data_IF_228437693472
#
_entry.id   IF_228437693472
#
_cell.length_a   1.000
_cell.length_b   1.000
_cell.length_c   1.000
_cell.angle_alpha   90.00
_cell.angle_beta   90.00
_cell.angle_gamma   90.00
#
_symmetry.space_group_name_H-M   'P 1'
#
loop_
_entity.id
_entity.type
_entity.pdbx_description
1 polymer ?
#
# COMPACT_ATOMS: atom_id res chain seq x y z
N UNK A 1 -8.65 23.75 44.19
CA UNK A 1 -9.79 23.90 43.27
C UNK A 1 -9.06 24.58 42.32
N UNK A 2 -9.61 24.87 40.96
CA UNK A 2 -9.15 25.12 40.09
C UNK A 2 -10.35 26.04 39.95
N UNK A 3 -9.88 27.70 39.52
CA UNK A 3 -10.41 28.70 39.11
C UNK A 3 -11.21 28.78 37.47
N UNK A 4 -9.63 28.27 36.40
CA UNK A 4 -10.37 28.45 35.40
C UNK A 4 -9.76 27.49 34.41
N UNK A 5 -9.66 27.36 33.46
CA UNK A 5 -8.70 26.50 32.05
C UNK A 5 -8.88 27.19 30.85
N UNK A 6 -8.01 27.27 29.83
CA UNK A 6 -7.93 27.14 28.88
C UNK A 6 -7.79 25.90 28.08
N UNK A 7 -8.20 25.55 27.29
CA UNK A 7 -7.87 24.64 25.95
C UNK A 7 -7.77 24.79 24.62
N UNK A 8 -6.45 24.73 24.58
CA UNK A 8 -5.50 25.19 23.45
C UNK A 8 -5.13 23.87 22.10
N UNK A 9 -5.63 23.16 22.73
CA UNK A 9 -5.32 21.32 22.21
C UNK A 9 -5.92 21.79 20.41
N UNK A 10 -4.61 21.10 19.42
CA UNK A 10 -5.16 21.25 18.30
C UNK A 10 -5.43 19.91 17.48
N UNK A 11 -5.89 19.00 16.37
CA UNK A 11 -6.12 18.12 16.37
C UNK A 11 -5.08 16.80 16.81
N UNK A 12 -3.10 17.23 17.15
CA UNK A 12 -2.60 16.52 16.68
C UNK A 12 -1.82 16.87 18.48
N UNK A 13 -2.09 18.18 19.35
CA UNK A 13 -1.40 18.06 20.01
C UNK A 13 -2.12 18.65 21.08
N UNK A 14 -2.26 18.15 22.15
CA UNK A 14 -3.19 18.52 24.01
C UNK A 14 -2.40 19.64 24.30
N UNK A 15 -2.56 20.58 24.69
CA UNK A 15 -2.82 21.32 25.19
C UNK A 15 -3.51 22.22 26.35
N UNK A 16 -3.36 21.90 27.85
CA UNK A 16 -4.06 23.23 28.58
C UNK A 16 -3.61 24.16 29.35
N UNK A 17 -3.87 25.01 29.52
CA UNK A 17 -3.64 25.90 30.75
C UNK A 17 -4.60 25.82 31.75
N UNK A 18 -4.14 25.97 33.04
CA UNK A 18 -4.93 25.37 33.66
C UNK A 18 -4.44 26.66 35.42
N UNK A 19 -5.86 27.58 35.74
CA UNK A 19 -5.03 28.79 36.51
C UNK A 19 -5.82 28.43 38.18
N UNK A 20 -5.32 28.89 38.70
CA UNK A 20 -5.67 28.81 40.29
C UNK A 20 -5.63 27.82 41.10
N UNK A 21 -5.11 26.86 40.55
CA UNK A 21 -4.45 25.44 41.12
C UNK A 21 -4.26 25.86 42.34
N UNK A 22 -4.80 25.32 43.38
CA UNK A 22 -4.28 25.53 44.97
C UNK A 22 -4.05 24.26 45.82
N UNK A 23 -4.40 22.62 44.90
CA UNK A 23 -4.31 21.64 45.37
C UNK A 23 -2.58 21.37 46.04
N UNK A 24 -2.37 20.28 46.24
CA UNK A 24 -1.14 19.74 47.02
C UNK A 24 -0.32 18.44 45.95
N UNK A 25 -0.93 17.73 45.19
CA UNK A 25 -0.64 17.15 44.11
C UNK A 25 -1.72 17.04 42.86
N UNK A 26 -0.74 17.89 42.00
CA UNK A 26 -1.40 18.22 40.60
C UNK A 26 -2.15 16.94 40.09
N UNK A 27 -1.16 16.19 39.64
CA UNK A 27 -1.46 14.92 39.10
C UNK A 27 -2.71 14.10 39.44
N UNK A 28 -2.53 13.68 40.96
CA UNK A 28 -3.61 13.24 41.42
C UNK A 28 -5.14 13.97 41.32
N UNK A 29 -4.96 14.97 41.49
CA UNK A 29 -5.84 16.05 41.91
C UNK A 29 -6.87 15.81 40.79
N UNK A 30 -6.05 15.89 39.53
CA UNK A 30 -6.10 16.17 38.08
C UNK A 30 -6.41 14.48 37.84
N UNK A 31 -6.38 13.65 37.94
CA UNK A 31 -6.09 11.92 37.51
C UNK A 31 -5.31 12.13 36.25
N UNK A 32 -4.64 12.84 36.62
CA UNK A 32 -3.65 12.58 35.06
C UNK A 32 -3.25 11.34 34.66
N UNK A 33 -2.87 10.04 35.84
CA UNK A 33 -2.49 9.15 36.42
C UNK A 33 -3.67 7.82 36.00
N UNK A 34 -3.76 7.02 34.58
CA UNK A 34 -4.23 5.95 34.51
C UNK A 34 -3.40 4.44 35.50
N UNK A 35 -3.80 3.82 35.87
CA UNK A 35 -3.45 2.55 35.92
C UNK A 35 -3.61 1.44 35.35
N UNK A 36 -2.83 0.83 34.11
CA UNK A 36 -3.76 -0.29 33.78
C UNK A 36 -2.73 -1.58 33.97
N UNK A 37 -3.90 -2.83 34.15
CA UNK A 37 -3.55 -3.68 35.07
C UNK A 37 -3.44 -4.94 33.62
N UNK A 38 -1.96 -5.53 33.56
CA UNK A 38 -2.05 -6.78 32.85
C UNK A 38 -2.39 -8.05 33.42
N UNK A 39 -3.39 -8.24 34.34
CA UNK A 39 -3.54 -9.15 34.92
C UNK A 39 -4.70 -9.95 34.20
N UNK A 40 -5.59 -9.24 33.19
CA UNK A 40 -6.52 -9.21 32.33
C UNK A 40 -6.28 -9.58 30.97
N UNK A 41 -5.18 -10.03 30.57
CA UNK A 41 -4.46 -10.05 28.91
C UNK A 41 -5.13 -11.37 28.15
N UNK A 42 -6.63 -10.89 27.73
CA UNK A 42 -7.68 -11.86 27.04
C UNK A 42 -7.52 -11.28 25.87
N UNK A 43 -7.18 -11.91 24.50
CA UNK A 43 -6.96 -11.09 23.25
C UNK A 43 -7.37 -12.61 22.34
N UNK A 44 -8.00 -11.71 20.93
CA UNK A 44 -8.37 -13.28 20.02
C UNK A 44 -7.06 -13.57 19.16
N UNK A 45 -6.87 -15.11 19.48
CA UNK A 45 -6.06 -15.85 18.66
C UNK A 45 -6.34 -16.27 17.66
N UNK A 46 -5.66 -16.54 16.40
CA UNK A 46 -6.06 -16.60 15.52
C UNK A 46 -6.72 -17.35 15.20
N UNK A 47 -6.50 -19.21 15.73
CA UNK A 47 -6.75 -19.66 15.42
C UNK A 47 -8.07 -20.48 16.65
N UNK A 48 -7.48 -20.01 17.87
CA UNK A 48 -8.00 -20.67 19.05
C UNK A 48 -9.26 -19.57 19.59
N UNK A 49 -9.78 -18.53 19.03
CA UNK A 49 -11.05 -17.86 19.65
C UNK A 49 -10.47 -16.71 20.42
N UNK A 50 -10.89 -16.53 21.25
CA UNK A 50 -10.40 -15.71 22.49
C UNK A 50 -9.70 -16.32 23.25
N UNK A 51 -8.19 -16.06 24.27
CA UNK A 51 -7.59 -16.74 24.19
C UNK A 51 -6.40 -16.19 25.85
N UNK A 52 -6.49 -16.52 26.46
CA UNK A 52 -5.94 -15.74 28.19
C UNK A 52 -4.31 -15.95 28.18
N UNK A 53 -3.40 -14.47 27.83
CA UNK A 53 -2.12 -15.05 27.51
C UNK A 53 -1.38 -14.58 29.19
N UNK A 54 -0.20 -15.05 29.12
CA UNK A 54 0.35 -15.14 30.93
C UNK A 54 1.02 -13.51 30.70
N UNK A 55 1.55 -13.38 29.45
CA UNK A 55 2.23 -12.13 29.64
C UNK A 55 2.45 -11.52 28.22
N UNK A 56 3.13 -10.59 28.20
CA UNK A 56 2.99 -9.79 26.86
C UNK A 56 4.48 -10.57 25.84
N UNK A 57 5.02 -11.10 26.08
CA UNK A 57 6.17 -12.20 25.68
C UNK A 57 5.36 -13.48 25.01
N UNK A 58 4.51 -13.56 25.42
CA UNK A 58 3.67 -14.85 24.84
C UNK A 58 2.56 -14.45 23.49
N UNK A 59 2.34 -13.35 23.92
CA UNK A 59 1.44 -12.64 22.78
C UNK A 59 2.03 -12.02 21.48
N UNK A 60 3.32 -11.63 21.85
CA UNK A 60 4.83 -10.92 21.01
C UNK A 60 5.10 -12.29 20.11
N UNK A 61 5.16 -13.28 20.76
CA UNK A 61 5.51 -14.81 19.85
C UNK A 61 4.30 -15.18 18.72
N UNK A 62 3.00 -15.62 19.09
CA UNK A 62 2.01 -15.50 18.30
C UNK A 62 2.14 -14.83 17.56
N UNK A 63 1.83 -13.49 17.56
CA UNK A 63 2.10 -12.34 16.80
C UNK A 63 3.16 -11.98 15.78
N UNK A 64 4.10 -12.84 16.23
CA UNK A 64 5.94 -12.99 15.55
C UNK A 64 5.60 -13.85 14.08
N UNK A 65 5.16 -15.09 14.68
CA UNK A 65 4.65 -16.33 13.87
C UNK A 65 3.38 -15.82 12.65
N UNK A 66 2.66 -15.28 13.26
CA UNK A 66 1.77 -15.12 12.36
C UNK A 66 2.01 -13.82 11.28
N UNK A 67 2.73 -13.26 11.80
CA UNK A 67 3.05 -11.93 10.78
C UNK A 67 3.90 -12.25 10.14
N UNK A 68 5.03 -12.75 9.93
CA UNK A 68 5.29 -13.46 9.20
C UNK A 68 5.07 -14.45 8.01
N UNK A 69 3.96 -15.02 7.97
CA UNK A 69 3.32 -15.64 7.26
C UNK A 69 2.21 -14.44 6.57
N UNK A 70 2.11 -13.52 6.90
CA UNK A 70 1.46 -12.41 6.36
C UNK A 70 2.49 -11.78 5.32
N UNK A 71 3.97 -11.40 5.78
CA UNK A 71 4.87 -11.24 5.11
C UNK A 71 5.00 -11.45 3.92
N UNK A 72 4.70 -13.30 3.78
CA UNK A 72 4.90 -13.85 2.92
C UNK A 72 4.04 -13.86 1.69
N UNK A 73 2.68 -13.37 2.37
CA UNK A 73 1.01 -13.34 1.30
C UNK A 73 1.56 -11.70 0.75
N UNK A 74 2.11 -11.42 1.42
CA UNK A 74 2.34 -9.35 1.39
C UNK A 74 3.40 -9.48 0.10
N UNK A 75 4.72 -10.15 0.09
CA UNK A 75 5.35 -10.31 -1.14
C UNK A 75 5.18 -10.87 -1.85
N UNK A 76 4.38 -11.87 -1.97
CA UNK A 76 3.60 -12.55 -3.06
C UNK A 76 2.60 -11.99 -4.03
N UNK A 77 1.75 -10.77 -3.30
CA UNK A 77 1.09 -10.40 -4.06
C UNK A 77 1.52 -9.13 -4.25
N UNK A 78 2.83 -8.32 -4.01
CA UNK A 78 3.51 -6.95 -4.36
C UNK A 78 3.97 -7.58 -5.97
N UNK A 79 4.56 -8.54 -6.03
CA UNK A 79 5.45 -9.56 -6.98
C UNK A 79 4.24 -9.69 -8.41
N UNK A 80 3.07 -10.15 -7.53
CA UNK A 80 1.85 -10.28 -8.90
C UNK A 80 1.26 -8.78 -9.47
N UNK A 81 1.39 -7.82 -8.63
CA UNK A 81 0.96 -6.33 -8.82
C UNK A 81 2.15 -5.93 -9.91
N UNK A 82 3.09 -5.77 -9.25
CA UNK A 82 4.25 -5.07 -10.13
C UNK A 82 4.28 -6.02 -11.37
N UNK A 83 4.57 -6.65 -11.73
CA UNK A 83 4.71 -7.88 -12.43
C UNK A 83 3.20 -7.61 -14.10
N UNK A 84 2.15 -7.09 -13.05
CA UNK A 84 1.34 -7.34 -13.81
C UNK A 84 1.40 -5.55 -14.86
N UNK A 85 1.46 -4.68 -13.85
CA UNK A 85 1.58 -3.12 -13.98
C UNK A 85 2.81 -3.21 -15.08
N UNK A 86 3.93 -3.38 -15.04
CA UNK A 86 5.06 -3.97 -15.72
C UNK A 86 4.87 -4.47 -17.31
N UNK A 87 3.82 -5.52 -17.74
CA UNK A 87 3.22 -6.42 -18.60
C UNK A 87 2.35 -4.81 -19.25
N UNK A 88 1.49 -4.78 -18.40
CA UNK A 88 0.70 -3.46 -19.00
C UNK A 88 1.06 -2.22 -19.65
N UNK A 89 2.06 -2.17 -18.98
CA UNK A 89 2.86 -0.34 -19.53
C UNK A 89 3.41 -0.80 -20.43
N UNK A 90 4.13 -2.26 -20.78
CA UNK A 90 4.68 -2.68 -21.76
C UNK A 90 4.12 -3.01 -23.12
N UNK A 91 3.08 -3.02 -22.78
CA UNK A 91 1.94 -3.06 -23.74
C UNK A 91 1.51 -1.71 -24.89
N UNK A 92 1.13 -1.09 -23.51
CA UNK A 92 0.77 0.67 -23.52
C UNK A 92 1.71 1.13 -24.69
N UNK A 93 3.21 1.03 -24.41
CA UNK A 93 4.12 1.65 -25.17
C UNK A 93 4.35 1.18 -26.40
N UNK A 94 4.25 -0.23 -26.39
CA UNK A 94 4.43 -0.74 -27.58
C UNK A 94 3.39 -0.71 -28.88
N UNK A 95 1.80 -0.62 -28.16
CA UNK A 95 0.47 -0.38 -28.97
C UNK A 95 0.65 1.24 -29.47
N UNK A 96 1.39 2.01 -28.66
CA UNK A 96 1.24 3.52 -28.88
C UNK A 96 2.43 3.54 -30.08
N UNK A 97 3.56 3.14 -29.78
CA UNK A 97 4.64 3.50 -31.15
C UNK A 97 4.04 2.90 -32.37
N UNK A 98 3.57 1.54 -32.35
CA UNK A 98 2.74 0.82 -33.40
C UNK A 98 1.85 2.17 -33.94
N UNK A 99 1.03 3.15 -33.27
CA UNK A 99 0.21 3.80 -33.61
C UNK A 99 0.89 4.89 -34.53
N UNK A 100 1.99 5.21 -34.00
CA UNK A 100 3.01 6.56 -34.25
C UNK A 100 3.80 6.30 -35.44
N UNK A 101 4.32 5.06 -35.68
CA UNK A 101 4.96 4.24 -36.50
C UNK A 101 4.12 3.87 -37.99
N UNK A 102 2.43 3.44 -37.79
CA UNK A 102 1.87 3.24 -38.76
C UNK A 102 1.87 2.34 -38.89
N UNK A 103 2.64 1.59 -38.62
CA UNK A 103 2.30 -0.28 -38.31
C UNK A 103 0.61 -0.86 -37.59
N UNK A 104 0.37 -0.08 -37.19
CA UNK A 104 -1.46 -0.37 -36.55
C UNK A 104 -1.92 0.48 -36.25
N UNK A 105 -2.90 0.65 -37.57
CA UNK A 105 -4.29 1.69 -38.09
C UNK A 105 -5.08 1.82 -37.33
N UNK A 106 -5.64 2.54 -36.08
CA UNK A 106 -6.78 2.56 -35.09
C UNK A 106 -7.86 3.13 -36.44
N UNK A 107 -7.80 4.07 -36.98
CA UNK A 107 -8.76 4.59 -37.19
C UNK A 107 -9.40 4.40 -39.13
N UNK A 108 -10.72 4.37 -39.09
CA UNK A 108 -11.64 4.32 -40.30
C UNK A 108 -11.71 2.62 -39.67
N UNK A 109 -11.01 2.13 -38.63
CA UNK A 109 -11.52 0.57 -38.95
C UNK A 109 -12.48 -0.21 -38.24
N UNK A 110 -13.28 -0.97 -38.15
CA UNK A 110 -14.78 -1.37 -37.27
C UNK A 110 -14.03 -2.25 -36.13
N UNK A 111 -14.52 -2.19 -35.17
CA UNK A 111 -13.31 -2.57 -33.54
C UNK A 111 -13.52 -4.05 -33.76
N UNK A 112 -14.16 -4.87 -34.43
CA UNK A 112 -14.11 -6.44 -34.86
C UNK A 112 -12.42 -6.50 -35.27
N UNK A 113 -12.38 -5.74 -36.55
CA UNK A 113 -11.05 -5.97 -37.42
C UNK A 113 -9.86 -5.62 -36.96
N UNK A 114 -10.20 -4.57 -36.08
CA UNK A 114 -8.92 -4.19 -35.29
C UNK A 114 -8.75 -4.34 -33.93
N UNK A 115 -9.78 -5.39 -33.16
CA UNK A 115 -9.89 -6.32 -32.47
C UNK A 115 -8.25 -7.82 -33.01
N UNK A 116 -9.00 -8.12 -34.17
CA UNK A 116 -8.58 -9.22 -34.72
C UNK A 116 -7.13 -8.82 -35.03
N UNK A 117 -6.73 -7.92 -35.73
CA UNK A 117 -5.16 -7.44 -35.77
C UNK A 117 -4.65 -7.48 -34.88
N UNK A 118 -5.09 -7.06 -33.10
CA UNK A 118 -4.50 -6.61 -32.01
C UNK A 118 -3.92 -8.24 -31.38
N UNK A 119 -5.22 -9.04 -31.68
CA UNK A 119 -5.04 -10.60 -31.48
C UNK A 119 -3.40 -11.14 -31.81
N UNK A 120 -2.89 -10.71 -32.44
CA UNK A 120 -1.59 -11.12 -32.92
C UNK A 120 -0.57 -11.00 -32.60
N UNK A 121 -0.56 -9.62 -31.77
CA UNK A 121 0.53 -9.01 -30.57
C UNK A 121 0.31 -8.70 -29.43
N UNK A 122 -0.98 -8.06 -29.00
CA UNK A 122 -1.14 -8.43 -27.64
C UNK A 122 -2.38 -9.16 -27.11
N UNK A 123 -2.05 -9.27 -25.64
CA UNK A 123 -3.41 -10.42 -25.17
C UNK A 123 -4.53 -9.79 -24.67
N UNK A 124 -5.11 -10.01 -24.43
CA UNK A 124 -6.79 -9.49 -23.87
C UNK A 124 -6.14 -9.70 -22.24
N UNK A 125 -6.46 -8.53 -21.66
CA UNK A 125 -6.69 -8.36 -19.83
C UNK A 125 -8.48 -8.05 -20.15
N UNK A 126 -8.69 -9.18 -19.02
CA UNK A 126 -10.09 -9.45 -18.47
C UNK A 126 -11.28 -9.58 -19.78
N UNK A 127 -10.83 -10.13 -20.75
CA UNK A 127 -11.20 -10.80 -21.89
C UNK A 127 -11.31 -9.85 -22.83
N UNK A 128 -10.76 -8.45 -22.70
CA UNK A 128 -11.20 -7.43 -23.50
C UNK A 128 -10.04 -6.76 -23.92
N UNK A 129 -9.47 -5.17 -25.05
CA UNK A 129 -8.46 -4.57 -25.13
C UNK A 129 -8.66 -3.08 -24.84
N UNK A 130 -9.49 -2.94 -23.44
CA UNK A 130 -10.22 -1.94 -23.41
C UNK A 130 -8.41 -1.09 -22.60
N UNK A 131 -7.78 -1.80 -21.94
CA UNK A 131 -6.25 -1.28 -21.80
C UNK A 131 -5.33 -0.45 -23.02
N UNK A 132 -5.25 -0.56 -23.79
CA UNK A 132 -4.83 -0.17 -25.31
C UNK A 132 -5.87 1.05 -25.70
N UNK A 133 -7.39 -0.07 -25.89
CA UNK A 133 -8.31 1.32 -26.71
C UNK A 133 -8.69 2.58 -25.88
N UNK A 134 -8.99 2.35 -24.78
CA UNK A 134 -9.15 3.70 -24.34
C UNK A 134 -8.49 5.07 -23.94
N UNK A 135 -6.60 4.45 -24.89
CA UNK A 135 -5.79 5.47 -24.31
C UNK A 135 -5.76 6.66 -25.44
N UNK A 136 -5.77 7.77 -24.38
CA UNK A 136 -6.56 9.24 -25.18
C UNK A 136 -5.55 9.59 -26.04
N UNK A 137 -6.07 10.31 -26.98
CA UNK A 137 -5.40 10.87 -28.47
C UNK A 137 -4.35 11.87 -28.32
N UNK A 138 -4.11 12.61 -26.78
CA UNK A 138 -3.15 13.13 -26.51
C UNK A 138 -2.04 12.42 -26.23
N UNK A 139 -1.94 11.09 -25.55
CA UNK A 139 -1.23 10.10 -25.17
C UNK A 139 -0.43 9.41 -26.49
N UNK A 140 -0.55 9.78 -27.85
CA UNK A 140 0.23 8.96 -29.03
C UNK A 140 1.09 10.38 -29.25
N UNK A 141 2.16 9.96 -28.73
CA UNK A 141 3.08 11.15 -28.56
C UNK A 141 4.50 10.25 -28.33
N UNK A 142 5.68 10.65 -28.68
CA UNK A 142 7.24 10.40 -28.42
C UNK A 142 7.21 10.57 -27.04
N UNK A 143 7.01 11.84 -26.29
CA UNK A 143 7.21 12.31 -25.34
C UNK A 143 6.20 10.70 -24.37
N UNK A 144 5.19 10.42 -24.27
CA UNK A 144 4.40 9.64 -23.79
C UNK A 144 5.10 8.54 -24.06
N UNK A 145 5.34 7.81 -25.07
CA UNK A 145 5.87 6.31 -25.63
C UNK A 145 7.46 6.60 -24.30
N UNK A 146 7.92 7.75 -24.08
CA UNK A 146 9.70 7.77 -23.14
C UNK A 146 9.01 7.54 -21.68
N UNK A 147 7.53 8.04 -21.50
CA UNK A 147 6.95 8.00 -20.07
C UNK A 147 6.78 6.74 -19.85
N UNK A 148 5.96 5.91 -20.64
CA UNK A 148 5.51 4.62 -20.50
C UNK A 148 6.86 3.77 -20.04
N UNK A 149 7.83 3.98 -21.09
CA UNK A 149 9.10 3.31 -21.10
C UNK A 149 10.04 3.40 -19.75
N UNK A 150 9.83 4.68 -19.25
CA UNK A 150 10.08 4.76 -17.98
C UNK A 150 9.84 4.55 -17.01
N UNK A 151 7.82 4.18 -16.37
CA UNK A 151 7.35 3.55 -16.04
C UNK A 151 7.99 2.19 -16.03
N UNK A 152 8.24 1.55 -16.95
CA UNK A 152 8.24 -0.43 -17.25
C UNK A 152 9.61 -0.39 -16.54
N UNK A 153 10.48 0.52 -16.62
CA UNK A 153 12.07 0.09 -15.75
C UNK A 153 12.14 0.37 -14.61
N UNK A 154 11.12 1.45 -14.20
CA UNK A 154 10.69 1.45 -12.40
C UNK A 154 10.35 0.23 -12.18
N UNK A 155 9.14 -0.41 -12.65
CA UNK A 155 8.39 -1.24 -12.24
C UNK A 155 8.93 -2.15 -12.22
N UNK A 156 10.02 -2.65 -13.37
CA UNK A 156 11.05 -3.73 -13.46
C UNK A 156 12.22 -4.04 -12.17
N UNK A 157 12.78 -2.65 -12.22
CA UNK A 157 14.05 -2.14 -10.84
C UNK A 157 13.23 -2.63 -9.96
N UNK A 158 11.72 -2.07 -9.13
CA UNK A 158 11.63 -2.03 -8.35
C UNK A 158 10.92 -3.87 -7.79
N UNK A 159 10.61 -4.86 -9.36
CA UNK A 159 10.12 -6.23 -8.96
C UNK A 159 11.07 -7.02 -8.60
N UNK A 160 12.63 -6.58 -9.40
CA UNK A 160 13.88 -7.14 -8.75
C UNK A 160 13.91 -6.62 -7.15
N UNK A 161 13.76 -5.59 -6.69
CA UNK A 161 14.00 -5.48 -5.77
C UNK A 161 13.57 -6.03 -4.76
N UNK A 162 12.58 -6.04 -4.98
CA UNK A 162 11.23 -7.31 -4.12
C UNK A 162 11.33 -8.21 -4.29
N UNK A 163 11.78 -8.97 -5.26
CA UNK A 163 12.20 -10.44 -5.69
C UNK A 163 13.14 -10.97 -4.85
N UNK A 164 14.56 -9.91 -4.53
CA UNK A 164 15.60 -10.35 -4.07
C UNK A 164 15.71 -10.10 -2.62
N UNK A 165 14.45 -9.26 -2.13
CA UNK A 165 14.53 -9.36 -0.57
C UNK A 165 14.03 -10.08 -0.19
N UNK A 166 14.04 -10.56 1.18
CA UNK A 166 13.63 -11.53 1.87
C UNK A 166 12.08 -11.04 2.94
N UNK A 167 11.23 -12.13 2.95
CA UNK A 167 10.08 -11.26 3.64
C UNK A 167 9.98 -10.65 4.97
N UNK A 168 11.21 -11.53 5.71
CA UNK A 168 11.86 -10.88 7.03
C UNK A 168 12.66 -9.54 6.99
N UNK A 169 13.71 -9.16 5.96
CA UNK A 169 14.01 -7.78 5.75
C UNK A 169 12.52 -7.29 5.07
N UNK A 170 12.01 -7.50 4.29
CA UNK A 170 10.86 -6.53 4.38
C UNK A 170 10.28 -6.22 5.88
N UNK A 171 9.88 -7.04 7.06
CA UNK A 171 9.53 -7.01 7.92
C UNK A 171 10.06 -6.24 8.42
N UNK A 172 11.58 -6.02 9.05
CA UNK A 172 12.61 -5.58 9.75
C UNK A 172 12.79 -3.82 9.27
N UNK A 173 12.23 -4.00 7.73
CA UNK A 173 12.61 -2.67 7.34
C UNK A 173 11.08 -1.53 7.77
N UNK A 174 10.12 -2.50 7.58
CA UNK A 174 8.99 -1.49 8.07
C UNK A 174 8.71 -1.37 9.71
N UNK A 175 9.20 -2.24 10.11
CA UNK A 175 9.71 -1.87 11.99
C UNK A 175 10.94 -0.77 12.31
N UNK A 176 11.51 -0.64 11.23
CA UNK A 176 12.69 0.97 11.73
C UNK A 176 11.99 2.05 10.94
N UNK A 177 10.93 1.76 10.64
CA UNK A 177 10.40 3.11 9.74
C UNK A 177 9.11 3.30 11.07
N UNK A 178 9.06 2.85 12.47
CA UNK A 178 7.76 3.21 13.27
C UNK A 178 9.22 3.94 14.34
#
# INVERSE_FOLDING_TARGET
>A
MINSYTNNSTTEDVDFEIFGYTGKDLVKDLKMKKTFHTSNMHLFHPTRGIHKYANAEEILRDFVELRLEHYKKRKAHLVDVLQKRAVMCGHRAKFVSMVIEGDLVVFKKKKKDLEAEMSQTFPKIEGNYDYLLNIKTVQYTEESVMSLLKEVKEADEELERIMKMSHLTMWKMDIKNI
#
